data_IF_389479915446
#
_entry.id   IF_389479915446
#
_cell.length_a   1.000
_cell.length_b   1.000
_cell.length_c   1.000
_cell.angle_alpha   90.00
_cell.angle_beta   90.00
_cell.angle_gamma   90.00
#
_symmetry.space_group_name_H-M   'P 1'
#
loop_
_entity.id
_entity.type
_entity.pdbx_description
1 polymer ?
#
# COMPACT_ATOMS: atom_id res chain seq x y z
N UNK A 1 2.47 18.83 -5.07
CA UNK A 1 3.44 19.07 -4.07
C UNK A 1 4.76 18.70 -4.59
N UNK A 2 5.65 18.98 -4.81
CA UNK A 2 7.25 18.40 -5.50
C UNK A 2 7.86 18.37 -4.04
N UNK A 3 9.21 17.56 -3.89
CA UNK A 3 10.39 16.96 -3.41
C UNK A 3 11.53 17.90 -3.85
N UNK A 4 12.32 18.12 -2.78
CA UNK A 4 13.57 19.19 -3.09
C UNK A 4 14.49 17.93 -3.41
N UNK A 5 16.02 18.30 -3.91
CA UNK A 5 17.07 17.26 -4.10
C UNK A 5 17.63 16.79 -3.15
N UNK A 6 16.88 16.45 -1.81
CA UNK A 6 17.23 16.24 -1.10
C UNK A 6 16.33 15.22 0.02
N UNK A 7 16.71 14.23 0.84
CA UNK A 7 15.60 13.58 1.67
C UNK A 7 14.53 13.82 2.26
N UNK A 8 13.37 13.72 1.92
CA UNK A 8 12.11 14.51 2.18
C UNK A 8 11.01 13.62 2.36
N UNK A 9 9.97 14.45 3.36
CA UNK A 9 8.65 14.19 4.02
C UNK A 9 7.49 14.82 3.07
N UNK A 10 6.61 14.00 2.26
CA UNK A 10 5.98 14.48 1.68
C UNK A 10 4.36 14.11 1.87
N UNK A 11 3.33 14.80 2.47
CA UNK A 11 2.32 14.48 2.92
C UNK A 11 1.01 15.76 2.08
N UNK A 12 0.33 14.33 1.35
CA UNK A 12 -1.17 15.27 0.85
C UNK A 12 -1.75 16.08 1.94
N UNK A 13 -1.99 15.48 2.96
CA UNK A 13 -3.25 15.64 3.69
C UNK A 13 -4.51 15.62 2.61
N UNK A 14 -5.76 16.18 3.35
CA UNK A 14 -7.56 15.79 2.84
C UNK A 14 -7.06 16.82 1.36
N UNK A 15 -7.69 15.93 0.34
CA UNK A 15 -8.29 16.28 -0.85
C UNK A 15 -7.31 15.39 -1.86
N UNK A 16 -7.25 14.90 -2.94
CA UNK A 16 -6.45 14.94 -4.46
C UNK A 16 -5.39 15.50 -4.77
N UNK A 17 -4.50 15.37 -4.01
CA UNK A 17 -3.05 16.04 -4.65
C UNK A 17 -2.26 15.46 -5.69
N UNK A 18 -1.23 15.75 -6.51
CA UNK A 18 -0.58 15.64 -7.35
C UNK A 18 1.05 15.76 -6.59
N UNK A 19 1.92 14.52 -5.89
CA UNK A 19 2.71 14.75 -5.47
C UNK A 19 4.09 14.04 -6.28
N UNK A 20 4.75 15.29 -7.02
CA UNK A 20 6.18 15.05 -7.29
C UNK A 20 7.22 14.47 -6.49
N UNK A 21 8.13 12.93 -6.62
CA UNK A 21 8.61 13.25 -6.10
C UNK A 21 9.66 12.38 -6.52
N UNK A 22 9.96 12.61 -8.03
CA UNK A 22 11.10 12.23 -8.94
C UNK A 22 12.37 13.34 -8.85
N UNK A 23 12.73 14.31 -8.36
CA UNK A 23 13.65 14.96 -7.33
C UNK A 23 14.39 13.82 -6.89
N UNK A 24 15.92 13.47 -7.10
CA UNK A 24 16.85 12.90 -6.25
C UNK A 24 16.76 12.90 -4.74
N UNK A 25 16.52 12.07 -4.08
CA UNK A 25 16.73 11.57 -2.76
C UNK A 25 15.75 10.14 -2.28
N UNK A 26 16.23 10.37 -0.69
CA UNK A 26 15.06 9.17 -0.41
C UNK A 26 13.89 9.92 0.21
N UNK A 27 12.85 9.98 -0.62
CA UNK A 27 11.60 10.47 -0.48
C UNK A 27 10.30 9.48 0.42
N UNK A 28 9.65 10.03 1.57
CA UNK A 28 8.93 9.80 2.13
C UNK A 28 7.39 9.76 1.56
N UNK A 29 6.38 8.87 1.39
CA UNK A 29 5.15 9.55 0.89
C UNK A 29 4.24 9.15 2.29
N UNK A 30 3.72 10.04 3.04
CA UNK A 30 2.95 9.78 4.11
C UNK A 30 1.13 10.27 3.96
N UNK A 31 0.83 8.98 3.90
CA UNK A 31 -1.02 8.77 3.58
C UNK A 31 -1.90 8.97 4.91
N UNK A 32 -2.92 9.43 4.85
CA UNK A 32 -3.65 9.63 6.25
C UNK A 32 -4.57 8.18 6.11
N UNK A 33 -4.45 7.60 7.42
CA UNK A 33 -4.78 6.21 7.45
C UNK A 33 -6.36 5.93 7.21
N UNK A 34 -7.74 6.93 6.67
CA UNK A 34 -8.75 7.15 5.90
C UNK A 34 -8.55 7.53 5.06
N UNK A 35 -9.21 6.64 3.77
CA UNK A 35 -9.15 7.74 3.30
C UNK A 35 -10.14 8.28 2.60
N UNK A 36 -10.93 9.11 3.48
CA UNK A 36 -11.70 10.08 3.36
C UNK A 36 -10.65 11.25 4.10
N UNK A 37 -9.61 11.54 4.62
CA UNK A 37 -8.98 11.93 5.32
C UNK A 37 -7.63 12.55 4.30
N UNK A 38 -7.63 11.75 3.53
CA UNK A 38 -6.46 11.81 2.37
C UNK A 38 -6.81 12.06 1.16
N UNK A 39 -8.17 11.99 0.85
CA UNK A 39 -8.02 11.80 -0.79
C UNK A 39 -7.80 10.70 -1.74
N UNK A 40 -7.57 10.89 -2.92
CA UNK A 40 -6.76 10.05 -3.80
C UNK A 40 -6.12 11.06 -4.13
N UNK A 41 -4.35 10.90 -4.08
CA UNK A 41 -3.29 11.13 -4.45
C UNK A 41 -2.53 10.73 -5.75
N UNK A 42 -2.08 11.30 -6.70
CA UNK A 42 -1.35 10.79 -7.64
C UNK A 42 -0.10 10.92 -7.17
N UNK A 43 0.96 9.78 -7.21
CA UNK A 43 2.56 9.98 -7.05
C UNK A 43 3.36 9.38 -8.31
N UNK A 44 4.04 10.39 -8.45
CA UNK A 44 4.96 10.57 -9.75
C UNK A 44 6.19 10.28 -9.33
N UNK A 45 7.38 9.87 -9.76
CA UNK A 45 8.80 9.18 -9.38
C UNK A 45 9.06 8.28 -8.54
N UNK A 46 8.27 7.82 -7.94
CA UNK A 46 7.99 6.73 -6.87
C UNK A 46 9.30 6.08 -7.29
N UNK A 47 11.10 5.81 -6.07
CA UNK A 47 11.42 4.63 -6.61
C UNK A 47 12.00 3.66 -5.89
N UNK A 48 11.78 2.13 -6.28
CA UNK A 48 12.17 0.99 -5.61
C UNK A 48 13.64 0.92 -4.54
N UNK A 49 14.23 1.81 -5.30
CA UNK A 49 15.88 1.99 -5.02
C UNK A 49 16.41 0.87 -6.28
N UNK A 50 16.09 0.76 -7.16
CA UNK A 50 16.70 -0.19 -8.25
C UNK A 50 17.60 0.99 -9.08
N UNK A 51 18.51 0.57 -9.66
CA UNK A 51 19.75 1.52 -10.60
C UNK A 51 19.92 2.57 -9.95
N UNK A 52 20.33 2.63 -8.76
CA UNK A 52 21.43 3.45 -8.10
C UNK A 52 21.11 4.63 -7.42
N UNK A 53 19.43 4.48 -7.58
CA UNK A 53 18.61 5.52 -6.92
C UNK A 53 18.23 5.09 -5.12
N UNK A 54 18.06 5.86 -4.46
CA UNK A 54 17.69 5.80 -2.95
C UNK A 54 16.30 4.99 -3.08
N UNK A 55 15.77 3.99 -2.37
CA UNK A 55 14.36 3.80 -2.08
C UNK A 55 13.88 4.48 -1.59
N UNK A 56 12.37 5.17 -1.66
CA UNK A 56 11.68 5.64 -1.43
C UNK A 56 10.42 4.89 -0.73
N UNK A 57 10.01 5.29 0.45
CA UNK A 57 8.88 5.04 1.55
C UNK A 57 7.56 5.19 1.29
N UNK A 58 6.80 4.47 1.61
CA UNK A 58 5.64 4.42 1.65
C UNK A 58 5.30 4.29 3.56
N UNK A 59 4.87 5.65 3.98
CA UNK A 59 3.83 5.10 5.72
C UNK A 59 2.47 5.43 5.25
N UNK A 60 2.09 5.18 6.50
CA UNK A 60 0.31 5.35 6.76
C UNK A 60 0.47 6.20 8.32
N UNK A 61 -0.33 7.18 8.05
CA UNK A 61 -0.20 7.24 9.60
C UNK A 61 -1.58 7.45 10.45
N UNK A 62 -1.10 6.20 11.26
CA UNK A 62 -1.64 5.35 12.52
C UNK A 62 -1.81 5.92 13.31
N UNK A 63 -2.51 6.31 14.12
CA UNK A 63 -3.01 6.68 15.29
C UNK A 63 -3.42 4.60 16.13
N UNK A 64 -3.63 4.99 17.56
CA UNK A 64 -3.62 3.93 17.66
C UNK A 64 -5.33 3.39 17.62
N UNK A 65 -6.37 4.01 17.37
CA UNK A 65 -7.36 3.47 16.97
C UNK A 65 -7.39 3.09 15.89
N UNK A 66 -6.86 3.73 14.97
CA UNK A 66 -6.97 3.52 13.30
C UNK A 66 -6.09 2.14 13.34
N UNK A 67 -4.91 1.89 14.01
CA UNK A 67 -3.77 0.67 14.17
C UNK A 67 -5.07 -0.94 14.61
N UNK A 68 -6.25 -0.36 15.72
CA UNK A 68 -6.36 -1.84 16.24
C UNK A 68 -7.84 -2.18 15.50
N UNK A 69 -8.06 -1.09 14.49
CA UNK A 69 -9.47 -1.49 13.42
C UNK A 69 -8.26 -2.30 12.14
N UNK A 70 -7.10 -2.69 11.95
CA UNK A 70 -6.44 -3.29 11.39
C UNK A 70 -6.33 -4.88 11.54
N UNK A 71 -6.12 -5.71 10.38
CA UNK A 71 -6.18 -7.54 11.01
C UNK A 71 -5.27 -7.39 11.89
N UNK A 72 -5.55 -7.91 13.00
CA UNK A 72 -4.69 -8.66 14.73
C UNK A 72 -4.20 -7.43 15.00
N UNK A 73 -2.67 -6.79 15.43
CA UNK A 73 -2.92 -5.94 16.03
C UNK A 73 -2.11 -4.85 14.51
N UNK A 74 -2.11 -5.05 13.09
CA UNK A 74 -2.15 -4.14 12.00
C UNK A 74 -0.41 -3.71 11.83
N UNK A 75 0.83 -4.71 12.85
CA UNK A 75 2.22 -4.19 12.92
C UNK A 75 2.75 -4.73 11.90
N UNK A 76 2.21 -5.50 11.42
CA UNK A 76 3.02 -6.25 9.91
C UNK A 76 2.61 -5.67 8.48
N UNK A 77 3.85 -5.93 8.09
CA UNK A 77 3.64 -5.68 6.91
C UNK A 77 3.96 -7.37 5.89
N UNK A 78 3.06 -7.29 4.84
CA UNK A 78 3.76 -8.93 4.00
C UNK A 78 4.13 -8.64 2.43
N UNK A 79 5.13 -8.12 1.90
CA UNK A 79 5.31 -8.72 0.51
C UNK A 79 4.67 -10.49 -0.29
N UNK A 80 3.87 -10.30 -1.19
CA UNK A 80 3.61 -11.93 -1.60
C UNK A 80 2.97 -11.74 -3.14
N UNK A 81 2.93 -13.23 -3.52
CA UNK A 81 2.27 -13.07 -4.84
C UNK A 81 1.10 -14.07 -4.53
N UNK A 82 0.61 -14.15 -3.20
CA UNK A 82 -0.61 -15.13 -2.65
C UNK A 82 -0.14 -16.09 -1.42
N UNK A 83 -1.00 -16.78 -1.06
CA UNK A 83 -1.18 -17.98 -0.06
C UNK A 83 -1.71 -16.80 1.25
N UNK A 84 -1.38 -17.85 2.21
CA UNK A 84 -1.71 -17.05 3.62
C UNK A 84 -1.48 -15.57 3.82
N UNK A 85 -2.25 -14.97 4.36
CA UNK A 85 -1.87 -13.60 5.19
C UNK A 85 -1.67 -13.95 6.50
N UNK A 86 -0.82 -13.43 7.24
CA UNK A 86 -0.07 -13.13 8.65
C UNK A 86 -1.41 -12.56 9.24
N UNK A 87 -1.36 -13.08 10.98
CA UNK A 87 -2.28 -12.83 11.74
C UNK A 87 -2.68 -11.30 12.41
N UNK A 88 -1.39 -10.87 12.04
CA UNK A 88 -0.81 -9.08 12.38
C UNK A 88 -0.66 -8.25 10.91
N UNK A 89 -1.20 -8.87 9.98
CA UNK A 89 -0.54 -8.03 8.84
C UNK A 89 -1.63 -6.85 8.60
N UNK A 90 -0.63 -5.74 8.71
CA UNK A 90 -1.85 -4.15 8.74
C UNK A 90 -1.47 -3.75 7.09
N UNK A 91 -0.71 -4.37 6.43
CA UNK A 91 0.25 -3.79 4.73
C UNK A 91 0.26 -4.92 3.96
N UNK A 92 -0.21 -5.52 3.13
CA UNK A 92 -0.32 -6.58 1.88
C UNK A 92 0.24 -5.40 0.50
N UNK A 93 1.52 -5.87 0.58
CA UNK A 93 2.20 -5.63 -0.77
C UNK A 93 2.36 -6.80 -2.23
N UNK A 94 1.09 -6.77 -3.13
CA UNK A 94 0.68 -7.97 -3.98
C UNK A 94 1.90 -7.52 -5.26
N UNK A 95 2.92 -8.59 -5.54
CA UNK A 95 3.66 -8.21 -6.61
C UNK A 95 3.44 -8.66 -7.84
N UNK A 96 2.90 -9.76 -8.20
CA UNK A 96 2.06 -10.16 -9.29
C UNK A 96 1.60 -9.24 -10.10
N UNK A 97 2.31 -9.02 -11.26
CA UNK A 97 1.13 -7.48 -11.94
C UNK A 97 0.04 -8.09 -12.58
N UNK A 98 -0.77 -7.51 -12.37
CA UNK A 98 -2.16 -7.40 -12.53
C UNK A 98 -2.48 -6.93 -13.94
N UNK A 99 -3.54 -7.36 -14.38
CA UNK A 99 -4.46 -6.61 -16.06
C UNK A 99 -4.46 -5.27 -15.53
N UNK A 100 -4.99 -4.73 -14.58
CA UNK A 100 -5.24 -2.96 -14.62
C UNK A 100 -5.54 -2.81 -12.99
N UNK A 101 -5.11 -1.89 -12.60
CA UNK A 101 -5.52 -1.38 -10.87
C UNK A 101 -7.06 -1.04 -10.42
N UNK A 102 -8.41 -1.46 -11.26
CA UNK A 102 -9.24 -1.19 -10.92
C UNK A 102 -9.89 -2.20 -9.93
N UNK A 103 -10.92 -1.59 -9.25
CA UNK A 103 -11.13 -2.44 -7.86
C UNK A 103 -11.90 -4.08 -8.31
N UNK A 104 -12.70 -4.44 -9.41
CA UNK A 104 -12.60 -5.69 -9.67
C UNK A 104 -11.60 -6.60 -9.84
N UNK A 105 -10.86 -6.11 -10.57
CA UNK A 105 -9.36 -6.77 -10.69
C UNK A 105 -8.68 -6.59 -9.54
N UNK A 106 -8.50 -5.93 -8.74
CA UNK A 106 -7.96 -6.34 -7.21
C UNK A 106 -8.92 -6.92 -6.13
N UNK A 107 -10.21 -6.87 -5.92
CA UNK A 107 -10.96 -7.99 -5.96
C UNK A 107 -11.01 -9.34 -6.11
N UNK A 108 -10.67 -9.54 -7.73
CA UNK A 108 -10.29 -10.90 -7.74
C UNK A 108 -9.23 -11.63 -7.37
N UNK A 109 -7.95 -10.59 -7.39
CA UNK A 109 -6.95 -10.87 -7.45
C UNK A 109 -6.70 -11.15 -5.61
N UNK A 110 -7.72 -10.51 -4.98
CA UNK A 110 -7.10 -10.72 -2.99
C UNK A 110 -7.95 -12.30 -3.30
N UNK A 111 -8.98 -12.30 -3.93
CA UNK A 111 -9.95 -13.68 -3.37
C UNK A 111 -9.07 -14.97 -4.08
N UNK A 112 -8.91 -14.32 -5.49
CA UNK A 112 -7.90 -15.47 -5.91
C UNK A 112 -6.90 -16.18 -5.80
N UNK A 113 -6.10 -15.27 -4.82
CA UNK A 113 -5.08 -15.51 -4.52
C UNK A 113 -4.33 -15.53 -2.94
N UNK A 114 -5.42 -14.36 -2.16
CA UNK A 114 -4.83 -14.49 -0.54
C UNK A 114 -6.02 -15.67 -0.13
N UNK A 115 -5.42 -16.04 0.95
CA UNK A 115 -6.03 -17.07 2.34
C UNK A 115 -6.02 -16.58 3.48
N UNK A 116 -6.60 -17.32 4.00
CA UNK A 116 -6.07 -16.35 6.21
C UNK A 116 -6.95 -15.78 6.11
N UNK A 117 -7.71 -14.70 5.60
CA UNK A 117 -8.85 -14.02 5.61
C UNK A 117 -9.89 -13.97 6.23
N UNK A 118 -10.36 -13.48 6.91
CA UNK A 118 -12.10 -13.58 8.07
C UNK A 118 -12.80 -12.60 8.27
N UNK A 119 -13.56 -12.43 8.24
CA UNK A 119 -15.02 -11.25 8.45
C UNK A 119 -14.49 -10.49 9.09
N UNK A 120 -13.82 -9.42 9.63
CA UNK A 120 -13.88 -8.52 10.25
C UNK A 120 -12.26 -8.00 10.15
N UNK A 121 -11.66 -8.20 9.24
CA UNK A 121 -9.85 -8.08 8.74
C UNK A 121 -10.41 -6.67 8.06
N UNK A 122 -9.35 -6.10 8.49
CA UNK A 122 -8.57 -4.64 7.68
C UNK A 122 -7.80 -4.90 7.12
N UNK A 123 -7.50 -4.51 5.71
CA UNK A 123 -6.04 -4.03 5.68
C UNK A 123 -5.15 -3.19 4.54
N UNK A 124 -4.36 -2.68 4.64
CA UNK A 124 -4.09 -1.53 3.18
C UNK A 124 -3.07 -2.71 1.98
N UNK A 125 -3.63 -2.32 0.75
CA UNK A 125 -3.25 -3.43 -0.26
C UNK A 125 -2.68 -2.72 -0.83
N UNK A 126 -1.45 -2.61 -2.12
CA UNK A 126 -0.38 -2.27 -2.74
C UNK A 126 -0.58 -3.25 -3.62
N UNK A 127 -1.20 -3.06 -5.01
CA UNK A 127 -0.92 -3.60 -5.98
C UNK A 127 -0.73 -3.11 -7.52
N UNK A 128 0.00 -3.69 -8.59
CA UNK A 128 0.03 -2.87 -9.17
C UNK A 128 -0.17 -3.85 -10.99
N UNK A 129 -0.17 -3.15 -11.73
CA UNK A 129 -0.12 -3.76 -13.63
C UNK A 129 0.87 -3.86 -13.88
N UNK A 130 1.79 -3.81 -13.46
CA UNK A 130 3.54 -3.79 -14.00
C UNK A 130 3.44 -2.47 -14.48
N UNK A 131 2.75 -1.43 -15.17
CA UNK A 131 3.67 0.08 -14.91
C UNK A 131 2.80 0.59 -13.89
N UNK A 132 1.96 1.09 -13.74
CA UNK A 132 1.53 1.90 -12.44
C UNK A 132 1.07 1.16 -11.24
N UNK A 133 0.45 1.58 -9.48
CA UNK A 133 0.24 0.39 -8.73
C UNK A 133 -1.01 1.76 -7.93
N UNK A 134 -1.25 0.93 -7.31
CA UNK A 134 -3.07 1.31 -6.65
C UNK A 134 -2.38 1.04 -5.06
N UNK A 135 -2.68 2.03 -3.93
CA UNK A 135 -2.72 1.67 -2.66
C UNK A 135 -3.62 2.18 -2.19
N UNK A 136 -4.63 1.38 -1.41
CA UNK A 136 -6.20 1.10 -1.01
C UNK A 136 -6.25 0.34 0.26
N UNK A 137 -7.35 0.99 1.10
CA UNK A 137 -7.78 0.29 2.22
C UNK A 137 -8.93 -1.03 1.89
N UNK A 138 -8.75 -1.97 2.45
CA UNK A 138 -9.61 -3.35 2.48
C UNK A 138 -10.05 -4.19 3.35
N UNK A 139 -11.55 -4.02 3.50
CA UNK A 139 -12.22 -4.73 4.45
C UNK A 139 -12.88 -5.40 4.21
N UNK A 140 -12.68 -7.04 5.16
CA UNK A 140 -13.02 -8.25 4.67
C UNK A 140 -14.46 -8.62 5.44
N UNK A 141 -15.98 -7.91 4.57
CA UNK A 141 -17.06 -8.14 5.17
C UNK A 141 -17.64 -9.67 5.45
N UNK A 142 -18.61 -9.55 5.52
CA UNK A 142 -19.15 -10.89 5.96
C UNK A 142 -19.40 -12.30 4.29
N UNK A 143 -19.56 -13.20 5.12
CA UNK A 143 -19.10 -14.36 4.32
C UNK A 143 -17.43 -14.12 3.12
N UNK A 144 -16.99 -13.23 3.60
CA UNK A 144 -15.59 -13.42 2.99
C UNK A 144 -16.02 -12.30 1.43
N UNK A 145 -16.90 -11.20 1.15
CA UNK A 145 -17.14 -10.19 0.44
C UNK A 145 -15.98 -9.11 1.03
N UNK A 146 -15.36 -9.00 -0.10
CA UNK A 146 -14.49 -7.85 -0.39
C UNK A 146 -14.72 -6.27 -0.40
N UNK A 147 -14.54 -5.58 0.58
CA UNK A 147 -15.13 -3.79 0.27
C UNK A 147 -13.91 -3.55 0.37
N UNK A 148 -13.62 -2.38 -0.74
CA UNK A 148 -12.10 -1.03 -0.51
C UNK A 148 -13.20 0.38 0.14
N UNK A 149 -11.99 1.09 -0.02
CA UNK A 149 -12.17 2.28 1.11
C UNK A 149 -14.15 2.86 0.83
N UNK A 150 -14.17 3.59 2.30
CA UNK A 150 -15.48 3.80 2.43
C UNK A 150 -16.11 5.11 1.32
N UNK A 151 -15.17 5.54 0.61
CA UNK A 151 -15.29 6.66 -0.36
C UNK A 151 -14.98 6.07 -1.86
N UNK A 152 -15.17 5.09 -2.00
CA UNK A 152 -14.75 4.09 -3.07
C UNK A 152 -13.70 4.55 -4.26
N UNK A 153 -12.69 5.14 -3.42
CA UNK A 153 -11.44 6.44 -4.04
C UNK A 153 -9.88 5.56 -3.24
N UNK A 154 -9.24 4.72 -4.47
CA UNK A 154 -7.82 5.02 -3.27
C UNK A 154 -7.33 6.00 -2.55
N UNK A 155 -6.14 5.39 -1.66
CA UNK A 155 -5.63 6.42 -0.73
C UNK A 155 -4.39 6.75 -2.06
N UNK A 156 -4.31 6.42 -2.81
CA UNK A 156 -2.91 7.16 -3.77
C UNK A 156 -2.92 5.57 -5.21
N UNK A 157 -2.70 6.78 -6.03
CA UNK A 157 -2.13 5.93 -8.03
C UNK A 157 -1.03 6.05 -7.83
N UNK A 158 -0.07 5.48 -8.18
CA UNK A 158 1.70 5.52 -7.83
C UNK A 158 1.98 5.41 -9.51
N UNK A 159 1.94 6.38 -10.63
CA UNK A 159 2.41 6.19 -11.75
C UNK A 159 3.78 6.33 -12.06
N UNK A 160 4.09 5.42 -12.86
CA UNK A 160 4.88 5.01 -13.78
C UNK A 160 6.18 4.05 -12.56
N UNK A 161 5.73 3.69 -11.39
CA UNK A 161 6.04 2.71 -10.50
C UNK A 161 7.47 1.40 -10.78
N UNK A 162 6.68 0.95 -11.72
CA UNK A 162 6.92 -0.50 -12.41
C UNK A 162 6.68 -1.60 -11.96
N UNK A 163 7.61 -2.25 -12.59
CA UNK A 163 7.25 -3.94 -11.51
C UNK A 163 7.67 -3.85 -9.96
N UNK A 164 6.68 -4.32 -9.39
CA UNK A 164 6.64 -4.29 -7.54
C UNK A 164 7.75 -5.39 -7.26
N UNK A 165 7.80 -6.75 -7.88
CA UNK A 165 8.96 -7.26 -7.24
C UNK A 165 10.48 -7.39 -6.92
N UNK A 166 11.03 -5.14 -6.73
CA UNK A 166 11.70 -5.10 -6.67
C UNK A 166 11.59 -4.39 -5.40
N UNK A 167 10.29 -4.54 -4.71
CA UNK A 167 9.79 -3.98 -3.07
C UNK A 167 10.35 -4.32 -2.15
N UNK A 168 10.66 -3.42 -1.57
CA UNK A 168 11.38 -4.42 0.04
C UNK A 168 11.27 -3.64 1.06
N UNK A 169 11.97 -4.53 2.33
CA UNK A 169 11.83 -3.86 3.83
C UNK A 169 12.04 -2.06 3.77
N UNK A 170 12.79 -1.82 2.89
CA UNK A 170 13.76 -0.38 3.03
C UNK A 170 12.17 0.59 2.06
N UNK A 171 11.28 0.07 1.54
CA UNK A 171 10.31 0.62 0.85
C UNK A 171 9.15 1.13 1.97
N UNK A 172 9.00 0.58 3.07
CA UNK A 172 8.07 0.74 4.29
C UNK A 172 8.25 1.04 5.44
N UNK A 173 7.48 2.00 6.05
CA UNK A 173 7.31 3.02 6.97
C UNK A 173 6.83 2.92 8.04
N UNK A 174 6.90 2.31 9.16
CA UNK A 174 5.49 1.91 10.40
C UNK A 174 5.00 0.66 10.42
N UNK A 175 5.56 -0.29 9.85
CA UNK A 175 5.16 -1.69 9.85
C UNK A 175 6.54 -2.39 9.55
N UNK A 176 5.99 -3.75 10.44
CA UNK A 176 7.46 -4.43 10.63
C UNK A 176 7.37 -5.71 9.56
N UNK A 177 8.35 -6.23 9.28
CA UNK A 177 8.13 -7.28 8.25
C UNK A 177 7.65 -8.58 8.86
N UNK A 178 6.51 -8.80 8.46
CA UNK A 178 5.41 -10.41 8.86
C UNK A 178 6.75 -11.71 9.17
N UNK A 179 7.11 -12.04 10.05
CA UNK A 179 7.99 -13.07 10.13
C UNK A 179 7.99 -14.31 9.59
N UNK A 180 8.94 -14.30 8.77
CA UNK A 180 8.85 -15.56 7.29
C UNK A 180 7.97 -16.97 8.46
N UNK A 181 6.89 -17.43 7.81
CA UNK A 181 6.15 -18.47 8.14
C UNK A 181 6.65 -19.42 7.73
N UNK A 182 7.97 -19.67 8.99
CA UNK A 182 8.99 -21.23 8.29
C UNK A 182 8.39 -22.43 8.50
N UNK A 183 7.61 -22.55 7.77
CA UNK A 183 6.79 -24.26 7.16
C UNK A 183 8.03 -25.03 7.90
#
# INVERSE_FOLDING_TARGET
IAANNVDSVVQGRGGDDAIDISAPGANTVIFEAEASANGSDAVTGFTLGADSALADRIGIALDDTARDALRGDGSEFQITTGGEIGANVGLVVFTTALGNTSEATLETAILDNLTGLSEGDSFYFLAGDGTNAVLTSVDVGAGGSIAFSDSGEPHATFEDIGDLSGFTSANILGFEAAGAVTV
#
